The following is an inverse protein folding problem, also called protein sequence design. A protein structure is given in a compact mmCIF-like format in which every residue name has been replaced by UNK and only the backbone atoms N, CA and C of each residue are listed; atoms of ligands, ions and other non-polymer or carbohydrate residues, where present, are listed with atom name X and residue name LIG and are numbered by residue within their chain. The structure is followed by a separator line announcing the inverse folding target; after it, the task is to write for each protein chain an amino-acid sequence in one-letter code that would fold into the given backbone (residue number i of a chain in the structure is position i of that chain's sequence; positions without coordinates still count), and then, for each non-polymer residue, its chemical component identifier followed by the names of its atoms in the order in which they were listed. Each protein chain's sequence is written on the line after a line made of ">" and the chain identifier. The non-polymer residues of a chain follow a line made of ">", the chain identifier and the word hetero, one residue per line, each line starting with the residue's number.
data_IF_203729927943
#
_entry.id   IF_203729927943
#
_cell.length_a   1.000
_cell.length_b   1.000
_cell.length_c   1.000
_cell.angle_alpha   90.00
_cell.angle_beta   90.00
_cell.angle_gamma   90.00
#
_symmetry.space_group_name_H-M   'P 1'
#
loop_
_entity.id
_entity.type
_entity.pdbx_description
1 polymer ?
#
# COMPACT_ATOMS: atom_id res chain seq x y z
N UNK A 1 39.03 -1.80 -17.72
CA UNK A 1 38.09 -0.83 -16.73
C UNK A 1 37.28 -1.16 -18.02
N UNK A 2 35.88 -1.39 -17.41
CA UNK A 2 34.60 -1.36 -16.58
C UNK A 2 33.86 -2.37 -16.29
N UNK A 3 33.64 -1.88 -14.66
CA UNK A 3 32.59 -3.27 -14.29
C UNK A 3 31.09 -2.99 -14.83
N UNK A 4 31.03 -3.74 -15.71
CA UNK A 4 29.22 -4.00 -15.69
C UNK A 4 29.09 -5.24 -14.55
N UNK A 5 28.02 -4.83 -13.48
CA UNK A 5 27.94 -5.11 -12.18
C UNK A 5 27.00 -6.77 -12.75
N UNK A 6 26.98 -6.79 -14.38
CA UNK A 6 26.40 -8.15 -14.85
C UNK A 6 26.74 -8.29 -15.97
N UNK A 7 27.35 -9.61 -16.44
CA UNK A 7 27.56 -9.73 -17.31
C UNK A 7 26.80 -10.13 -18.88
N UNK A 8 26.86 -10.52 -20.24
CA UNK A 8 26.23 -10.66 -21.62
C UNK A 8 25.02 -11.79 -21.54
N UNK A 9 25.76 -12.71 -20.26
CA UNK A 9 25.51 -14.34 -20.28
C UNK A 9 23.84 -14.00 -19.40
N UNK A 10 23.13 -15.19 -19.98
CA UNK A 10 21.57 -15.18 -19.12
C UNK A 10 22.21 -15.33 -17.41
N UNK A 11 23.05 -16.35 -17.16
CA UNK A 11 23.43 -16.99 -16.07
C UNK A 11 23.82 -15.90 -14.87
N UNK A 12 23.81 -14.79 -14.98
CA UNK A 12 24.74 -13.69 -14.57
C UNK A 12 24.52 -12.69 -13.43
N UNK A 13 22.93 -12.41 -13.87
CA UNK A 13 22.05 -11.83 -13.07
C UNK A 13 20.96 -12.55 -12.36
N UNK A 14 21.45 -13.11 -10.80
CA UNK A 14 20.45 -13.46 -9.98
C UNK A 14 19.80 -14.59 -10.54
N UNK A 15 20.84 -15.90 -11.40
CA UNK A 15 20.26 -17.05 -11.59
C UNK A 15 19.54 -17.74 -10.54
N UNK A 16 19.90 -17.82 -9.55
CA UNK A 16 19.47 -18.93 -8.63
C UNK A 16 18.03 -18.01 -7.54
N UNK A 17 18.38 -17.05 -7.85
CA UNK A 17 16.98 -16.10 -7.36
C UNK A 17 15.61 -16.47 -8.48
N UNK A 18 15.51 -16.03 -9.87
CA UNK A 18 15.09 -16.26 -10.93
C UNK A 18 14.69 -17.73 -11.12
N UNK A 19 15.59 -18.88 -10.92
CA UNK A 19 15.46 -20.14 -11.28
C UNK A 19 14.72 -20.51 -10.07
N UNK A 20 15.23 -20.21 -8.33
CA UNK A 20 14.26 -20.85 -7.58
C UNK A 20 12.86 -20.04 -7.19
N UNK A 21 12.60 -19.19 -8.03
CA UNK A 21 11.24 -18.44 -7.59
C UNK A 21 10.43 -19.27 -9.19
N UNK A 22 10.76 -19.43 -9.93
CA UNK A 22 10.21 -20.34 -11.10
C UNK A 22 9.59 -21.62 -10.60
N UNK A 23 10.87 -22.15 -10.24
CA UNK A 23 10.73 -23.63 -9.63
C UNK A 23 10.03 -24.10 -8.38
N UNK A 24 9.33 -22.28 -7.33
CA UNK A 24 8.43 -22.53 -6.59
C UNK A 24 7.21 -21.82 -6.68
N UNK A 25 7.13 -21.57 -8.06
CA UNK A 25 5.67 -20.50 -8.24
C UNK A 25 4.19 -21.29 -7.90
N UNK A 26 4.79 -22.64 -8.06
CA UNK A 26 3.22 -23.46 -7.60
C UNK A 26 3.10 -23.04 -5.78
N UNK A 27 4.04 -23.04 -5.29
CA UNK A 27 4.10 -23.14 -4.03
C UNK A 27 3.53 -22.21 -3.26
N UNK A 28 3.22 -20.59 -4.22
CA UNK A 28 3.03 -19.63 -3.82
C UNK A 28 1.60 -19.54 -3.32
N UNK A 29 0.46 -20.03 -4.27
CA UNK A 29 -0.94 -20.11 -3.69
C UNK A 29 -1.52 -20.75 -2.13
N UNK A 30 -0.54 -21.71 -1.81
CA UNK A 30 -0.45 -21.76 -0.06
C UNK A 30 0.26 -21.89 0.40
N UNK A 31 1.07 -20.66 0.17
CA UNK A 31 1.84 -19.19 0.91
C UNK A 31 0.62 -18.25 1.46
N UNK A 32 0.11 -17.98 0.20
CA UNK A 32 -0.85 -17.00 0.65
C UNK A 32 -2.22 -17.60 1.49
N UNK A 33 -2.58 -18.65 0.88
CA UNK A 33 -3.71 -19.29 1.67
C UNK A 33 -3.32 -19.08 3.39
N UNK A 34 -2.15 -19.87 3.51
CA UNK A 34 -1.80 -19.53 5.00
C UNK A 34 -1.71 -18.71 5.31
N UNK A 35 -1.51 -17.57 4.92
CA UNK A 35 -1.16 -15.80 4.94
C UNK A 35 -2.60 -15.42 5.71
N UNK A 36 -3.50 -15.89 4.48
CA UNK A 36 -5.24 -15.87 4.43
C UNK A 36 -6.14 -16.13 5.69
N UNK A 37 -5.45 -17.46 5.89
CA UNK A 37 -6.23 -18.14 7.38
C UNK A 37 -5.27 -17.52 8.65
N UNK A 38 -3.95 -17.33 8.76
CA UNK A 38 -3.49 -16.59 9.71
C UNK A 38 -4.07 -15.14 9.89
N UNK A 39 -3.80 -14.11 9.23
CA UNK A 39 -4.64 -13.18 9.05
C UNK A 39 -6.46 -13.11 10.00
N UNK A 40 -7.14 -14.11 9.44
CA UNK A 40 -8.50 -14.73 9.21
C UNK A 40 -8.55 -14.79 11.05
N UNK A 41 -7.54 -15.56 11.15
CA UNK A 41 -7.52 -16.25 12.94
C UNK A 41 -7.02 -14.85 13.84
N UNK A 42 -6.19 -14.30 13.52
CA UNK A 42 -5.88 -13.00 13.86
C UNK A 42 -7.37 -11.93 13.82
N UNK A 43 -7.57 -12.12 12.86
CA UNK A 43 -8.88 -11.08 12.98
C UNK A 43 -10.28 -11.69 13.78
N UNK A 44 -10.15 -12.63 13.87
CA UNK A 44 -10.94 -13.47 15.15
C UNK A 44 -10.99 -12.94 16.74
N UNK A 45 -9.50 -13.17 16.76
CA UNK A 45 -8.84 -13.35 18.37
C UNK A 45 -8.86 -11.80 18.26
N UNK A 46 -8.47 -11.21 17.53
CA UNK A 46 -8.24 -9.02 18.26
C UNK A 46 -9.29 -8.99 17.81
N UNK A 47 -10.47 -9.19 17.43
CA UNK A 47 -11.96 -8.93 17.61
C UNK A 47 -12.10 -6.77 16.87
N UNK A 48 -13.23 -6.37 17.80
CA UNK A 48 -13.71 -4.92 16.97
C UNK A 48 -13.50 -4.06 18.19
N UNK A 49 -12.66 -2.97 18.09
CA UNK A 49 -13.15 -2.00 18.79
C UNK A 49 -13.96 -1.08 18.71
N UNK A 50 -14.88 -0.50 19.36
CA UNK A 50 -15.81 0.06 19.10
C UNK A 50 -15.72 1.21 20.41
N UNK A 51 -15.66 2.43 20.11
CA UNK A 51 -15.95 3.13 20.72
C UNK A 51 -17.62 3.38 21.57
N UNK A 52 -17.62 4.63 22.53
CA UNK A 52 -18.87 4.37 23.55
C UNK A 52 -19.69 5.91 22.79
N UNK A 53 -20.89 6.30 22.26
CA UNK A 53 -20.65 7.57 21.83
C UNK A 53 -21.87 7.52 22.68
N UNK A 54 -21.92 8.72 23.49
CA UNK A 54 -23.01 9.20 24.19
C UNK A 54 -23.62 9.99 23.38
N UNK A 55 -22.75 11.14 22.83
CA UNK A 55 -23.14 12.49 21.77
C UNK A 55 -22.75 12.47 20.43
N UNK A 56 -23.80 11.66 19.59
CA UNK A 56 -23.65 11.29 17.95
C UNK A 56 -23.20 13.03 17.54
N UNK A 57 -24.40 13.66 18.05
CA UNK A 57 -23.89 14.76 17.16
C UNK A 57 -22.65 15.92 17.29
N UNK A 58 -22.01 15.15 18.63
CA UNK A 58 -20.74 16.36 18.62
C UNK A 58 -19.61 16.02 17.91
N UNK A 59 -19.34 16.41 16.84
CA UNK A 59 -18.66 15.81 15.94
C UNK A 59 -17.59 17.05 15.29
N UNK A 60 -16.43 16.51 14.98
CA UNK A 60 -15.20 17.17 14.46
C UNK A 60 -14.44 16.98 13.51
N UNK A 61 -14.35 18.11 12.64
CA UNK A 61 -13.77 17.42 11.21
C UNK A 61 -12.37 17.72 11.50
N UNK A 62 -11.76 15.89 10.77
CA UNK A 62 -10.63 15.33 11.30
C UNK A 62 -9.48 15.38 9.86
N UNK A 63 -10.91 15.57 8.93
CA UNK A 63 -10.05 15.02 7.60
C UNK A 63 -10.36 15.92 6.61
N UNK A 64 -9.29 16.58 6.65
CA UNK A 64 -9.89 18.22 4.68
C UNK A 64 -10.83 17.26 3.64
N UNK A 65 -10.68 17.85 3.04
CA UNK A 65 -11.56 16.83 1.27
C UNK A 65 -10.38 16.58 0.64
N UNK A 66 -9.55 17.02 0.56
CA UNK A 66 -8.35 16.51 0.06
C UNK A 66 -8.01 15.32 0.46
N UNK A 67 -7.59 15.02 1.89
CA UNK A 67 -7.41 14.00 2.77
C UNK A 67 -7.96 12.91 2.24
N UNK A 68 -9.44 13.01 2.47
CA UNK A 68 -10.06 12.41 2.41
C UNK A 68 -10.18 11.35 0.65
N UNK A 69 -10.12 12.26 -0.41
CA UNK A 69 -10.23 11.83 -1.37
C UNK A 69 -8.91 10.96 -1.85
N UNK A 70 -7.67 11.52 -1.74
CA UNK A 70 -6.42 10.63 -1.37
C UNK A 70 -6.36 9.45 -1.08
N UNK A 71 -6.82 9.26 0.59
CA UNK A 71 -6.98 8.07 0.97
C UNK A 71 -7.74 6.98 0.51
N UNK A 72 -9.12 7.92 0.17
CA UNK A 72 -10.40 6.23 -0.39
C UNK A 72 -9.35 6.22 -2.13
N UNK A 73 -9.19 7.29 -2.74
CA UNK A 73 -8.68 6.92 -4.06
C UNK A 73 -7.49 5.64 -4.25
N UNK A 74 -6.69 6.26 -2.66
CA UNK A 74 -5.73 5.12 -2.80
C UNK A 74 -6.32 3.53 -2.33
N UNK A 75 -7.17 3.80 -1.34
CA UNK A 75 -7.96 2.39 -1.08
C UNK A 75 -8.73 1.59 -2.48
N UNK A 76 -9.34 2.59 -3.14
CA UNK A 76 -10.12 1.66 -4.25
C UNK A 76 -8.98 1.37 -5.12
N UNK A 77 -7.92 2.00 -5.53
CA UNK A 77 -6.76 1.95 -6.58
C UNK A 77 -6.24 0.21 -6.02
N UNK A 78 -5.94 0.28 -4.45
CA UNK A 78 -5.00 -0.74 -4.46
C UNK A 78 -5.72 -1.67 -4.10
N UNK A 79 -7.55 -1.97 -3.87
CA UNK A 79 -8.30 -3.04 -4.19
C UNK A 79 -8.41 -3.34 -5.35
N UNK A 80 -8.29 -2.87 -6.69
CA UNK A 80 -8.15 -3.20 -8.04
C UNK A 80 -6.93 -3.76 -8.50
N UNK A 81 -5.98 -2.90 -8.10
CA UNK A 81 -4.70 -3.00 -8.63
C UNK A 81 -3.63 -4.84 -7.79
N UNK A 82 -4.39 -5.27 -6.36
CA UNK A 82 -4.49 -6.46 -5.82
C UNK A 82 -5.36 -7.28 -6.47
N UNK A 83 -6.42 -7.17 -7.06
CA UNK A 83 -7.13 -8.24 -7.59
C UNK A 83 -6.75 -8.72 -9.19
N UNK A 84 -5.91 -7.23 -10.15
CA UNK A 84 -5.54 -7.84 -11.41
C UNK A 84 -4.01 -8.22 -11.02
N UNK A 85 -3.33 -7.78 -9.89
CA UNK A 85 -1.80 -8.51 -9.64
C UNK A 85 -2.06 -9.56 -9.46
N UNK A 86 -3.23 -10.42 -8.27
CA UNK A 86 -3.09 -11.93 -8.73
C UNK A 86 -4.01 -12.51 -9.74
N UNK A 87 -4.89 -12.03 -10.03
CA UNK A 87 -5.12 -12.92 -11.99
C UNK A 87 -3.85 -12.88 -12.81
N UNK A 88 -2.51 -11.99 -12.55
CA UNK A 88 -1.68 -11.95 -13.55
C UNK A 88 -0.41 -13.15 -13.04
N UNK A 89 -0.36 -13.09 -11.34
CA UNK A 89 0.75 -14.22 -10.99
C UNK A 89 -0.11 -15.12 -10.89
N UNK A 90 -0.96 -15.64 -11.02
CA UNK A 90 -1.70 -16.95 -10.92
C UNK A 90 -2.77 -17.26 -12.49
N UNK A 91 -2.03 -16.88 -13.36
CA UNK A 91 -2.54 -16.54 -14.91
C UNK A 91 -2.96 -18.69 -15.18
N UNK A 92 -2.03 -19.15 -14.45
CA UNK A 92 -1.66 -20.14 -14.69
C UNK A 92 -2.75 -21.31 -14.26
N UNK A 93 -3.33 -21.17 -12.77
CA UNK A 93 -4.77 -21.06 -12.27
C UNK A 93 -5.50 -20.86 -12.87
N UNK A 94 -5.82 -19.65 -12.84
CA UNK A 94 -6.89 -18.77 -13.46
C UNK A 94 -7.31 -18.43 -14.70
N UNK A 95 -6.18 -19.29 -15.94
CA UNK A 95 -6.63 -19.48 -16.74
C UNK A 95 -6.34 -17.87 -17.71
N UNK A 96 -5.88 -17.71 -18.92
CA UNK A 96 -6.19 -16.93 -19.98
C UNK A 96 -7.01 -16.52 -20.86
N UNK A 97 -6.96 -15.79 -21.90
CA UNK A 97 -8.52 -15.53 -22.53
C UNK A 97 -8.40 -14.09 -22.03
N UNK A 98 -9.45 -13.53 -22.81
CA UNK A 98 -9.42 -12.01 -23.02
C UNK A 98 -9.68 -11.10 -21.67
N UNK A 99 -10.40 -11.51 -20.58
CA UNK A 99 -10.53 -11.28 -18.99
C UNK A 99 -8.72 -11.10 -18.65
N UNK A 100 -8.03 -12.04 -18.83
CA UNK A 100 -7.35 -11.92 -18.39
C UNK A 100 -5.86 -11.25 -19.15
N UNK A 101 -6.15 -10.41 -20.37
CA UNK A 101 -5.50 -9.95 -21.18
C UNK A 101 -5.94 -8.36 -20.73
N UNK A 102 -7.48 -8.46 -20.60
CA UNK A 102 -7.94 -6.86 -19.90
C UNK A 102 -7.18 -6.75 -18.82
N UNK A 103 -7.59 -7.29 -17.83
CA UNK A 103 -7.03 -6.91 -16.36
C UNK A 103 -5.41 -6.69 -16.28
N UNK A 104 -4.48 -7.22 -16.95
CA UNK A 104 -3.34 -7.05 -17.35
C UNK A 104 -3.19 -5.48 -18.18
N UNK A 105 -4.08 -5.17 -18.69
CA UNK A 105 -3.67 -3.96 -19.86
C UNK A 105 -4.00 -2.74 -18.52
N UNK A 106 -4.98 -2.80 -18.31
CA UNK A 106 -5.38 -2.18 -17.04
C UNK A 106 -4.86 -1.96 -15.71
N UNK A 107 -4.31 -3.10 -15.19
CA UNK A 107 -3.53 -3.22 -14.05
C UNK A 107 -2.14 -2.25 -14.45
N UNK A 108 -1.38 -2.63 -15.37
CA UNK A 108 -0.48 -1.36 -15.97
C UNK A 108 -0.91 0.20 -16.37
N UNK A 109 -1.86 0.58 -16.52
CA UNK A 109 -2.64 1.70 -16.97
C UNK A 109 -2.41 2.82 -15.17
N UNK A 110 -3.73 1.46 -14.36
CA UNK A 110 -4.39 2.41 -13.12
C UNK A 110 -3.24 2.19 -12.24
N UNK A 111 -1.78 1.21 -12.70
CA UNK A 111 -0.60 1.27 -11.66
C UNK A 111 0.24 2.32 -11.86
N UNK A 112 0.29 2.41 -13.49
CA UNK A 112 0.71 4.16 -13.44
C UNK A 112 0.18 5.49 -12.25
N UNK A 113 -1.44 5.36 -12.57
CA UNK A 113 -2.20 6.13 -12.11
C UNK A 113 -1.73 6.26 -10.14
N UNK A 114 -1.57 5.11 -9.75
CA UNK A 114 -1.48 5.04 -8.54
C UNK A 114 -0.11 5.83 -8.09
N UNK A 115 1.18 5.91 -8.89
CA UNK A 115 2.32 6.64 -8.75
C UNK A 115 2.32 8.45 -8.04
N UNK A 116 2.00 8.26 -8.62
CA UNK A 116 1.34 10.04 -8.16
C UNK A 116 0.56 10.22 -6.45
N UNK A 117 -0.72 8.93 -6.43
CA UNK A 117 -1.29 9.06 -5.13
C UNK A 117 -0.67 8.63 -4.32
N UNK A 118 0.13 7.12 -4.45
CA UNK A 118 0.87 6.70 -3.76
C UNK A 118 2.07 7.85 -3.19
N UNK A 119 2.31 9.00 -4.07
CA UNK A 119 3.73 9.88 -3.64
C UNK A 119 2.99 10.77 -2.56
N UNK A 120 1.46 11.23 -3.24
CA UNK A 120 1.23 12.13 -2.16
C UNK A 120 0.55 11.69 -1.10
N UNK A 121 0.02 10.53 -0.96
CA UNK A 121 -0.44 9.58 0.76
C UNK A 121 1.16 9.71 1.02
N UNK A 122 2.29 9.06 0.34
CA UNK A 122 3.41 9.21 1.49
C UNK A 122 3.43 10.50 2.43
N UNK A 123 3.66 11.29 1.40
CA UNK A 123 4.04 13.28 2.02
C UNK A 123 3.01 13.33 3.08
N UNK A 124 1.84 13.23 2.56
CA UNK A 124 0.45 13.80 3.79
C UNK A 124 0.84 13.04 4.94
N UNK A 125 1.31 11.60 4.63
CA UNK A 125 1.44 10.94 6.48
C UNK A 125 2.75 10.89 6.49
N UNK A 126 4.01 11.90 6.57
CA UNK A 126 5.11 11.74 6.56
C UNK A 126 4.96 12.63 8.01
N UNK A 127 4.96 11.62 9.15
CA UNK A 127 4.92 12.34 10.65
C UNK A 127 6.03 11.81 11.82
N UNK A 128 6.49 12.50 12.33
CA UNK A 128 7.01 11.95 13.64
C UNK A 128 8.11 11.56 13.15
N UNK A 129 8.78 12.33 12.10
CA UNK A 129 10.50 12.44 12.02
C UNK A 129 11.28 13.37 13.15
N UNK A 130 12.68 12.75 13.69
CA UNK A 130 12.99 13.50 14.63
C UNK A 130 13.88 14.44 14.21
N UNK A 131 13.90 14.61 12.80
CA UNK A 131 14.78 15.58 12.18
C UNK A 131 13.53 16.94 11.68
N UNK A 132 12.64 16.41 11.34
CA UNK A 132 10.93 17.07 10.73
C UNK A 132 10.45 17.63 12.02
N UNK A 133 10.34 18.65 12.24
CA UNK A 133 9.43 19.44 13.03
C UNK A 133 8.08 20.29 11.86
N UNK A 134 6.94 19.80 11.98
CA UNK A 134 6.38 20.33 10.98
C UNK A 134 5.99 21.48 12.10
N UNK A 135 5.27 22.12 10.72
CA UNK A 135 4.82 23.79 11.44
C UNK A 135 3.42 23.41 12.18
N UNK A 136 2.85 24.52 13.19
CA UNK A 136 1.80 24.34 13.47
C UNK A 136 0.93 24.71 13.11
N UNK A 137 0.05 24.66 11.94
CA UNK A 137 -0.40 25.93 10.97
C UNK A 137 -1.99 24.74 10.52
N UNK A 138 -3.38 26.16 10.50
CA UNK A 138 -4.31 25.29 10.12
C UNK A 138 -4.18 24.95 8.59
N UNK A 139 -3.26 25.65 8.06
CA UNK A 139 -3.15 24.87 6.52
C UNK A 139 -2.18 23.62 6.14
N UNK A 140 -1.69 23.42 7.10
CA UNK A 140 -0.98 22.11 7.34
C UNK A 140 -1.84 21.26 7.35
N UNK A 141 -2.62 20.95 8.64
CA UNK A 141 -3.44 20.18 9.24
C UNK A 141 -4.96 19.98 7.90
N UNK A 142 -5.08 21.11 6.91
CA UNK A 142 -5.48 20.33 5.63
C UNK A 142 -4.85 19.93 4.79
N UNK A 143 -3.77 19.45 4.56
CA UNK A 143 -2.72 18.91 3.94
C UNK A 143 -2.04 17.42 4.30
N UNK A 144 -1.47 17.47 5.84
CA UNK A 144 -0.98 16.47 6.18
C UNK A 144 -1.79 15.82 7.46
N UNK A 145 -2.13 14.62 7.80
CA UNK A 145 -2.79 13.66 8.38
C UNK A 145 -2.10 14.06 9.80
N UNK A 146 -3.32 14.56 10.86
CA UNK A 146 -2.96 14.88 12.43
C UNK A 146 -2.61 13.39 12.65
N UNK A 147 -2.68 14.07 14.39
CA UNK A 147 -1.88 13.14 15.56
C UNK A 147 -0.49 12.70 14.89
N UNK A 148 -0.05 11.41 16.04
CA UNK A 148 0.87 10.69 16.34
C UNK A 148 1.27 9.30 16.03
N UNK A 149 2.18 8.47 15.26
CA UNK A 149 2.00 7.05 15.12
C UNK A 149 2.72 6.54 16.26
N UNK A 150 1.69 5.56 16.72
CA UNK A 150 1.91 4.74 17.41
C UNK A 150 3.03 3.43 17.26
N UNK A 151 3.97 3.14 17.56
CA UNK A 151 5.92 2.35 17.41
C UNK A 151 4.83 1.65 16.01
N UNK A 152 3.95 0.54 16.20
CA UNK A 152 3.67 -0.40 15.40
C UNK A 152 2.91 0.39 13.99
N UNK A 153 2.29 1.37 13.81
CA UNK A 153 1.59 2.15 12.69
C UNK A 153 2.86 2.87 12.03
N UNK A 154 3.89 3.13 12.70
CA UNK A 154 5.09 3.29 12.20
C UNK A 154 5.52 2.92 11.22
N UNK A 155 5.61 1.41 11.64
CA UNK A 155 6.30 0.57 10.66
C UNK A 155 5.56 0.45 9.43
N UNK A 156 4.24 0.16 9.72
CA UNK A 156 2.77 0.10 8.61
C UNK A 156 3.29 1.43 7.55
N UNK A 157 3.82 2.34 8.00
CA UNK A 157 3.44 3.54 7.10
C UNK A 157 5.51 3.24 6.36
N UNK A 158 6.50 3.03 7.20
CA UNK A 158 7.69 2.92 6.31
C UNK A 158 7.60 1.40 5.79
N UNK A 159 6.83 0.47 5.53
CA UNK A 159 6.50 -0.68 4.93
C UNK A 159 5.82 -0.10 3.76
N UNK A 160 4.69 0.92 3.88
CA UNK A 160 4.09 1.33 2.73
C UNK A 160 4.98 2.02 1.86
N UNK A 161 6.14 2.76 2.31
CA UNK A 161 6.77 3.76 1.29
C UNK A 161 7.65 2.86 1.06
N UNK A 162 8.45 2.32 1.35
CA UNK A 162 9.61 1.42 1.23
C UNK A 162 9.27 0.49 -0.23
N UNK A 163 8.38 -0.74 -0.16
CA UNK A 163 7.70 -1.42 -0.77
C UNK A 163 6.85 -0.97 -1.97
N UNK A 164 5.63 0.38 -1.72
CA UNK A 164 5.41 1.31 -2.57
C UNK A 164 6.25 2.04 -3.55
N UNK A 165 7.38 2.21 -2.81
CA UNK A 165 8.44 2.90 -4.09
C UNK A 165 8.79 1.25 -4.69
N UNK A 166 9.32 0.87 -3.98
CA UNK A 166 9.76 -0.72 -5.36
C UNK A 166 8.62 -1.04 -6.00
N UNK A 167 7.43 -1.39 -5.85
CA UNK A 167 6.27 -1.26 -7.05
C UNK A 167 6.20 -0.51 -8.09
N UNK A 168 6.29 1.07 -7.17
CA UNK A 168 6.24 2.16 -8.34
C UNK A 168 7.56 2.43 -9.34
N UNK A 169 8.36 2.05 -8.73
CA UNK A 169 9.89 1.86 -9.54
C UNK A 169 9.68 1.01 -10.79
N UNK A 170 9.77 -0.35 -10.47
CA UNK A 170 9.62 -2.06 -10.68
C UNK A 170 8.43 -1.71 -12.06
N UNK A 171 7.04 -1.24 -11.51
CA UNK A 171 5.93 -1.25 -11.94
C UNK A 171 6.41 -0.37 -13.38
N UNK A 172 6.71 0.98 -13.00
CA UNK A 172 7.01 1.84 -14.08
C UNK A 172 7.84 1.77 -15.42
N UNK A 173 9.56 0.86 -14.65
CA UNK A 173 10.61 0.44 -15.75
C UNK A 173 9.97 -1.11 -16.16
N UNK A 174 9.25 -1.55 -15.68
CA UNK A 174 8.36 -2.43 -16.82
C UNK A 174 7.64 -2.15 -17.76
N UNK A 175 6.72 -0.74 -17.72
CA UNK A 175 5.86 -0.40 -18.26
C UNK A 175 6.89 0.28 -19.59
N UNK A 176 7.88 1.08 -19.32
CA UNK A 176 8.24 2.22 -20.28
C UNK A 176 9.84 1.06 -20.88
N UNK A 177 9.93 0.42 -20.33
CA UNK A 177 10.98 -1.19 -21.43
C UNK A 177 9.76 -0.99 -22.12
N UNK A 178 10.46 -0.78 -23.76
CA UNK A 178 9.56 -1.01 -25.19
C UNK A 178 10.07 -2.78 -25.64
N UNK A 179 8.64 -3.18 -26.21
CA UNK A 179 9.18 -4.65 -26.77
C UNK A 179 10.18 -5.03 -27.46
N UNK A 180 10.69 -3.68 -28.14
CA UNK A 180 11.69 -3.87 -29.57
C UNK A 180 13.01 -4.09 -28.33
N UNK A 181 13.17 -3.38 -27.37
CA UNK A 181 14.14 -3.85 -26.37
C UNK A 181 14.67 -5.19 -26.20
N UNK A 182 14.02 -6.18 -26.06
CA UNK A 182 13.89 -7.44 -25.91
C UNK A 182 14.86 -8.17 -26.57
N UNK A 183 15.14 -8.12 -27.59
CA UNK A 183 16.60 -8.87 -28.64
C UNK A 183 17.95 -8.21 -27.74
N UNK A 184 17.92 -7.17 -26.52
CA UNK A 184 19.51 -7.68 -26.08
C UNK A 184 19.13 -8.25 -24.43
N UNK A 185 19.92 -9.43 -24.53
CA UNK A 185 20.22 -10.29 -23.30
C UNK A 185 19.93 -9.56 -21.98
N UNK A 186 20.34 -8.26 -21.68
CA UNK A 186 20.78 -7.52 -20.69
C UNK A 186 19.72 -7.01 -20.19
N UNK A 187 18.75 -6.53 -20.97
CA UNK A 187 17.26 -6.19 -20.93
C UNK A 187 16.40 -7.31 -20.38
N UNK A 188 16.67 -8.14 -21.09
CA UNK A 188 15.56 -9.20 -20.91
C UNK A 188 16.11 -9.84 -19.39
N UNK A 189 17.52 -9.98 -18.87
CA UNK A 189 17.79 -9.99 -17.56
C UNK A 189 17.14 -9.47 -16.74
N UNK A 190 17.64 -8.04 -16.83
CA UNK A 190 16.70 -6.66 -16.41
C UNK A 190 15.40 -6.57 -15.64
N UNK A 191 14.22 -7.28 -16.91
CA UNK A 191 12.85 -7.13 -16.55
C UNK A 191 12.72 -8.72 -15.85
N UNK A 192 13.67 -9.77 -15.79
CA UNK A 192 13.55 -10.61 -14.73
C UNK A 192 13.42 -10.20 -13.29
N UNK A 193 14.60 -9.84 -13.34
CA UNK A 193 14.67 -8.61 -11.79
C UNK A 193 13.66 -8.21 -11.59
N UNK A 194 13.18 -6.86 -12.63
CA UNK A 194 12.08 -5.91 -11.88
C UNK A 194 11.07 -7.16 -11.77
N UNK A 195 10.56 -7.71 -12.64
CA UNK A 195 9.11 -8.75 -12.56
C UNK A 195 8.80 -9.26 -10.98
N UNK A 196 10.20 -9.88 -9.81
CA UNK A 196 10.89 -10.47 -9.24
C UNK A 196 10.50 -9.57 -8.15
N UNK A 197 11.40 -8.45 -8.52
CA UNK A 197 11.11 -7.40 -7.34
C UNK A 197 10.19 -6.84 -6.86
N UNK A 198 9.03 -6.67 -8.20
CA UNK A 198 7.66 -6.06 -8.54
C UNK A 198 6.52 -7.19 -7.64
N UNK A 199 6.37 -8.09 -7.83
CA UNK A 199 6.22 -9.18 -7.01
C UNK A 199 6.60 -9.77 -5.73
N UNK A 200 7.82 -9.53 -5.05
CA UNK A 200 8.42 -9.86 -4.04
C UNK A 200 7.48 -8.64 -3.06
N UNK A 201 7.52 -7.54 -3.82
CA UNK A 201 7.40 -6.19 -3.14
C UNK A 201 5.86 -6.17 -2.70
N UNK A 202 4.90 -6.97 -3.75
CA UNK A 202 3.48 -6.61 -3.96
C UNK A 202 2.81 -7.85 -2.98
N UNK A 203 3.84 -8.63 -2.47
CA UNK A 203 3.42 -9.88 -1.77
C UNK A 203 3.84 -9.29 -0.15
N UNK A 204 4.61 -8.64 -0.12
CA UNK A 204 4.84 -7.94 1.54
C UNK A 204 4.47 -6.76 1.84
N UNK A 205 4.32 -5.84 0.70
CA UNK A 205 2.97 -5.01 1.26
C UNK A 205 1.45 -5.02 1.52
N UNK A 206 0.99 -6.21 0.62
CA UNK A 206 -0.24 -6.86 0.72
C UNK A 206 -0.49 -7.34 2.60
N UNK A 207 0.28 -7.64 3.24
CA UNK A 207 0.02 -7.89 4.89
C UNK A 207 -0.27 -6.90 5.39
N UNK A 208 0.03 -5.47 5.08
CA UNK A 208 0.20 -4.02 5.69
C UNK A 208 -1.26 -3.53 4.81
N UNK A 209 -1.59 -3.78 3.70
CA UNK A 209 -2.75 -3.71 2.75
C UNK A 209 -3.59 -3.93 3.85
N UNK A 210 -4.07 -5.42 3.82
CA UNK A 210 -5.02 -6.06 4.66
C UNK A 210 -5.19 -5.90 5.68
N UNK A 211 -3.88 -5.81 6.74
CA UNK A 211 -3.92 -5.05 8.35
C UNK A 211 -5.04 -3.85 7.92
N UNK A 212 -4.20 -2.81 7.53
CA UNK A 212 -5.14 -1.29 6.92
C UNK A 212 -6.49 -1.40 6.52
N UNK A 213 -7.09 -2.03 5.33
CA UNK A 213 -7.70 -1.93 4.88
C UNK A 213 -9.31 -2.98 6.12
N UNK A 214 -8.65 -4.16 6.73
CA UNK A 214 -8.98 -4.72 8.18
C UNK A 214 -9.37 -3.55 8.99
N UNK A 215 -8.48 -2.99 9.31
CA UNK A 215 -8.22 -1.89 10.69
C UNK A 215 -9.59 -0.93 10.17
N UNK A 216 -9.54 -0.44 8.76
CA UNK A 216 -10.49 0.62 8.53
C UNK A 216 -11.53 0.08 8.53
N UNK A 217 -12.27 -1.13 7.58
CA UNK A 217 -13.64 -1.50 7.72
C UNK A 217 -14.14 -2.43 8.37
N UNK A 218 -13.29 -3.30 9.18
CA UNK A 218 -13.70 -4.32 10.18
C UNK A 218 -13.50 -4.08 11.54
N UNK A 219 -12.22 -3.67 11.87
CA UNK A 219 -11.60 -3.73 12.91
C UNK A 219 -11.76 -2.33 13.62
N UNK A 220 -12.05 -1.38 13.45
CA UNK A 220 -12.79 -0.24 14.18
C UNK A 220 -13.87 0.59 13.51
N UNK A 221 -14.62 0.12 14.28
CA UNK A 221 -16.67 0.79 14.12
C UNK A 221 -16.51 2.44 13.84
N UNK A 222 -16.85 2.51 12.93
CA UNK A 222 -16.92 4.28 12.57
C UNK A 222 -16.09 4.85 11.97
N UNK A 223 -14.57 4.24 11.45
CA UNK A 223 -13.40 4.36 10.70
C UNK A 223 -13.99 4.87 9.23
N UNK A 224 -14.34 4.23 8.31
CA UNK A 224 -14.64 4.24 7.27
C UNK A 224 -15.76 5.41 7.06
N UNK A 225 -16.77 5.34 7.76
CA UNK A 225 -17.92 6.19 7.80
C UNK A 225 -17.14 7.59 8.23
N UNK A 226 -15.96 7.87 9.01
CA UNK A 226 -15.37 9.25 9.29
C UNK A 226 -14.71 9.48 8.48
N UNK A 227 -13.84 9.09 7.74
CA UNK A 227 -13.28 9.20 6.65
C UNK A 227 -13.53 9.66 5.27
N UNK A 228 -15.67 9.21 5.18
CA UNK A 228 -15.81 9.33 3.97
C UNK A 228 -16.33 11.28 3.97
N UNK A 229 -17.19 11.26 5.86
CA UNK A 229 -17.51 12.23 5.62
C UNK A 229 -16.21 13.43 6.24
N UNK A 230 -15.48 12.89 6.10
CA UNK A 230 -14.15 13.74 7.26
C UNK A 230 -14.28 13.73 9.10
N UNK A 231 -15.65 13.36 8.81
CA UNK A 231 -16.01 14.05 10.71
C UNK A 231 -15.74 12.59 11.53
N UNK A 232 -15.68 12.99 13.01
CA UNK A 232 -15.77 12.06 13.73
C UNK A 232 -15.93 12.24 14.88
N UNK A 233 -17.23 11.62 15.92
CA UNK A 233 -16.98 12.04 17.06
C UNK A 233 -16.06 12.52 17.61
N UNK A 234 -16.64 13.49 19.11
CA UNK A 234 -15.14 13.65 19.85
C UNK A 234 -15.17 12.46 20.95
N UNK A 235 -15.69 11.84 21.61
CA UNK A 235 -16.22 10.65 22.33
C UNK A 235 -15.09 9.72 21.78
N UNK A 236 -15.58 9.59 20.32
CA UNK A 236 -14.54 8.46 19.44
C UNK A 236 -12.92 8.82 19.08
N UNK A 237 -12.73 10.12 19.25
CA UNK A 237 -11.16 10.52 19.47
C UNK A 237 -10.79 10.24 20.43
N UNK A 238 -11.49 10.57 21.75
CA UNK A 238 -10.79 10.39 22.91
C UNK A 238 -10.42 9.18 23.38
N UNK A 239 -11.60 8.35 23.10
CA UNK A 239 -11.08 6.80 23.11
C UNK A 239 -9.73 6.08 22.49
N UNK A 240 -10.16 6.25 21.20
CA UNK A 240 -9.48 5.49 19.83
C UNK A 240 -8.49 6.37 19.58
N UNK A 241 -8.27 8.02 19.61
CA UNK A 241 -7.36 8.71 18.41
C UNK A 241 -6.64 9.97 19.53
N UNK A 242 -6.52 9.93 20.75
CA UNK A 242 -6.49 11.23 21.96
C UNK A 242 -5.34 12.49 21.25
N UNK A 243 -4.41 10.98 20.56
CA UNK A 243 -3.43 12.50 19.73
C UNK A 243 -3.74 13.25 18.80
N UNK A 244 -4.92 12.98 18.15
CA UNK A 244 -5.74 13.82 17.06
C UNK A 244 -6.16 15.03 17.91
N UNK A 245 -6.84 14.52 18.94
CA UNK A 245 -7.79 15.54 19.64
C UNK A 245 -6.55 16.57 20.45
N UNK A 246 -5.80 16.23 20.95
CA UNK A 246 -4.84 17.28 21.81
C UNK A 246 -4.26 18.07 20.95
N UNK A 247 -3.86 17.62 19.36
CA UNK A 247 -3.37 18.66 18.34
C UNK A 247 -4.68 19.40 18.20
N UNK A 248 -5.80 19.06 17.78
CA UNK A 248 -6.51 19.89 17.64
C UNK A 248 -7.25 21.09 18.59
N UNK A 249 -6.61 20.62 19.81
CA UNK A 249 -7.35 21.75 20.95
C UNK A 249 -5.42 22.82 21.03
N UNK A 250 -4.96 22.50 20.72
CA UNK A 250 -4.00 23.19 20.76
C UNK A 250 -3.62 24.54 19.54
N UNK A 251 -4.52 23.96 18.48
CA UNK A 251 -4.78 24.73 17.69
C UNK A 251 -6.16 26.26 17.86
N UNK A 252 -6.81 25.57 19.02
CA UNK A 252 -7.55 26.71 19.04
C UNK A 252 -7.35 27.65 20.23
N UNK A 253 -6.66 27.47 21.17
CA UNK A 253 -5.87 28.62 22.01
C UNK A 253 -4.71 29.17 21.55
#
# INVERSE_FOLDING_TARGET
>A
MEAGVFGPRYDTIAPEITRAFEERQELLPYVFAVEFVAFTIAFIFLGRKKAVISKPDDTVLVYSLFQRVVLLLNIVIMIYLFITGFSITFGNITGGGAIAYFMRWTHEIVGLGWIPIWLILTVIAFKDHKFFKRPSGKLWNKIFLRGKYKPMYRINYYAYVAFGFLLALSGFLLWFIFPTAENYVHVIQFRRLMLFMHFMASAVISFFIFETIYSYVIAVKGYLPGLITGRLPREYLEELRPDVLVEMEKENN
#
